data_IF_526835789806
#
_entry.id   IF_526835789806
#
_cell.length_a   1.000
_cell.length_b   1.000
_cell.length_c   1.000
_cell.angle_alpha   90.00
_cell.angle_beta   90.00
_cell.angle_gamma   90.00
#
_symmetry.space_group_name_H-M   'P 1'
#
loop_
_entity.id
_entity.type
_entity.pdbx_description
1 polymer ?
#
# COMPACT_ATOMS: atom_id res chain seq x y z
N UNK A 1 -12.64 -0.32 11.95
CA UNK A 1 -13.27 0.72 11.75
C UNK A 1 -12.12 1.51 10.68
N UNK A 2 -10.47 1.78 10.49
CA UNK A 2 -10.11 2.02 9.47
C UNK A 2 -9.75 0.93 8.78
N UNK A 3 -9.56 0.00 8.81
CA UNK A 3 -9.28 -1.25 8.06
C UNK A 3 -10.83 -1.39 6.63
N UNK A 4 -12.10 -1.15 7.27
CA UNK A 4 -13.31 -0.80 6.36
C UNK A 4 -13.45 0.04 5.73
N UNK A 5 -12.80 1.07 6.22
CA UNK A 5 -13.44 2.92 5.74
C UNK A 5 -12.18 3.23 4.84
N UNK A 6 -11.03 2.98 5.03
CA UNK A 6 -9.89 3.36 3.92
C UNK A 6 -8.95 2.21 3.18
N UNK A 7 -8.52 0.66 3.83
CA UNK A 7 -8.07 0.26 3.19
C UNK A 7 -8.83 -0.76 1.78
N UNK A 8 -9.96 -0.91 1.65
CA UNK A 8 -10.73 -1.08 0.63
C UNK A 8 -10.40 0.31 -1.13
N UNK A 9 -9.71 1.20 -0.99
CA UNK A 9 -9.56 2.34 -1.97
C UNK A 9 -7.96 2.32 -1.63
N UNK A 10 -7.61 2.55 -0.23
CA UNK A 10 -6.06 3.15 -0.15
C UNK A 10 -5.16 1.81 0.17
N UNK A 11 -3.97 2.31 0.02
CA UNK A 11 -2.81 1.45 0.59
C UNK A 11 -2.21 2.23 2.06
N UNK A 12 -1.35 1.13 2.64
CA UNK A 12 -0.18 2.04 3.27
C UNK A 12 1.42 1.38 2.81
N UNK A 13 2.01 2.18 2.02
CA UNK A 13 3.55 1.69 1.35
C UNK A 13 3.20 0.50 0.36
N UNK A 14 2.20 0.01 -0.08
CA UNK A 14 1.62 -0.57 -1.35
C UNK A 14 1.37 0.00 -2.17
N UNK A 15 1.26 1.76 -2.81
CA UNK A 15 1.52 2.25 -3.65
C UNK A 15 -0.35 2.79 -3.68
N UNK A 16 0.02 3.47 -5.09
CA UNK A 16 -1.80 4.03 -5.43
C UNK A 16 -3.10 2.77 -5.95
N UNK A 17 -4.01 2.73 -5.31
CA UNK A 17 -5.12 1.83 -5.62
C UNK A 17 -6.27 2.80 -6.21
N UNK A 18 -7.32 2.74 -5.65
CA UNK A 18 -8.27 3.72 -6.63
C UNK A 18 -8.37 5.01 -6.15
N UNK A 19 -7.58 5.14 -5.00
CA UNK A 19 -7.48 6.54 -4.34
C UNK A 19 -5.35 6.49 -3.68
N UNK A 20 -5.36 7.63 -3.39
CA UNK A 20 -3.36 7.93 -3.48
C UNK A 20 -3.23 6.99 -2.48
N UNK A 21 -1.57 6.17 -2.35
CA UNK A 21 -0.99 5.61 -1.24
C UNK A 21 -0.83 6.65 -0.12
N UNK A 22 -1.58 6.21 1.25
CA UNK A 22 -1.59 7.08 2.65
C UNK A 22 0.01 7.05 3.10
N UNK A 23 0.68 5.93 2.62
CA UNK A 23 2.02 6.37 3.02
C UNK A 23 2.42 7.35 2.54
N UNK A 24 3.36 8.46 4.04
CA UNK A 24 3.76 9.61 3.54
C UNK A 24 2.88 10.88 3.37
N UNK A 25 1.15 10.65 3.79
CA UNK A 25 0.62 11.74 3.90
C UNK A 25 0.38 12.94 5.03
N UNK A 26 0.96 12.62 6.22
CA UNK A 26 1.00 13.16 7.61
C UNK A 26 2.07 14.35 7.22
N UNK A 27 3.10 14.19 5.88
CA UNK A 27 4.13 14.43 5.58
C UNK A 27 4.13 15.47 4.29
N UNK A 28 3.04 15.54 3.88
CA UNK A 28 2.62 15.94 2.63
C UNK A 28 1.37 17.13 3.10
N UNK A 29 0.15 16.41 4.04
CA UNK A 29 -0.56 17.51 4.58
C UNK A 29 -0.65 17.54 5.87
N UNK A 30 -0.87 18.95 6.50
CA UNK A 30 -1.20 19.33 7.38
C UNK A 30 -2.46 19.09 8.08
N UNK A 31 -2.58 18.81 9.21
CA UNK A 31 -3.45 18.31 10.21
C UNK A 31 -5.15 18.69 10.22
N UNK A 32 -5.01 20.21 9.82
CA UNK A 32 -5.95 20.85 9.53
C UNK A 32 -7.15 20.53 8.07
N UNK A 33 -5.59 20.33 7.11
CA UNK A 33 -6.25 20.00 5.54
C UNK A 33 -6.72 18.58 5.96
N UNK A 34 -5.92 17.49 6.54
CA UNK A 34 -6.65 16.18 6.80
C UNK A 34 -8.11 16.25 7.50
N UNK A 35 -8.21 17.05 8.54
CA UNK A 35 -9.74 16.98 8.96
C UNK A 35 -10.04 17.36 8.21
N UNK A 36 -10.11 18.37 7.36
CA UNK A 36 -11.55 19.16 6.75
C UNK A 36 -11.77 18.34 5.63
N UNK A 37 -10.55 17.30 4.76
CA UNK A 37 -10.56 16.77 4.00
C UNK A 37 -11.70 14.70 4.06
N UNK A 38 -10.95 14.91 5.71
CA UNK A 38 -11.92 13.56 5.88
C UNK A 38 -13.37 14.03 6.43
N UNK A 39 -13.40 15.21 6.97
CA UNK A 39 -14.64 15.56 7.26
C UNK A 39 -16.01 15.70 5.70
N UNK A 40 -15.38 16.40 5.37
CA UNK A 40 -16.06 16.83 3.85
C UNK A 40 -15.39 17.15 2.94
N UNK A 41 -14.91 15.66 2.03
CA UNK A 41 -14.37 15.46 1.25
C UNK A 41 -15.35 16.44 -0.16
N UNK A 42 -16.78 16.12 -0.37
CA UNK A 42 -17.13 16.83 -1.14
C UNK A 42 -17.02 18.53 -1.28
N UNK A 43 -17.14 18.58 -0.40
CA UNK A 43 -17.12 20.66 -0.41
C UNK A 43 -15.51 20.82 -0.55
N UNK A 44 -14.15 19.83 -0.04
CA UNK A 44 -13.31 20.38 -0.72
C UNK A 44 -12.59 19.77 -2.19
N UNK A 45 -13.28 18.83 -2.69
CA UNK A 45 -13.17 18.94 -4.25
C UNK A 45 -13.63 19.98 -4.83
N UNK A 46 -14.79 20.93 -4.57
CA UNK A 46 -15.17 21.78 -4.79
C UNK A 46 -14.40 23.18 -4.67
N UNK A 47 -13.82 23.45 -3.20
CA UNK A 47 -13.29 24.63 -3.05
C UNK A 47 -11.80 24.63 -3.19
N UNK A 48 -10.94 23.32 -3.15
CA UNK A 48 -9.40 23.53 -2.62
C UNK A 48 -8.71 22.56 -4.00
N UNK A 49 -7.63 23.72 -4.32
CA UNK A 49 -6.91 23.44 -5.83
C UNK A 49 -6.36 21.97 -5.54
N UNK A 50 -5.68 21.46 -4.59
CA UNK A 50 -5.24 20.11 -4.09
C UNK A 50 -5.74 18.85 -4.59
N UNK A 51 -7.13 18.75 -4.05
CA UNK A 51 -8.45 17.76 -4.02
C UNK A 51 -8.90 18.18 -5.50
N UNK A 52 -8.90 19.00 -6.46
CA UNK A 52 -9.51 19.27 -7.43
C UNK A 52 -8.10 18.28 -8.02
N UNK A 53 -7.12 18.30 -8.07
CA UNK A 53 -5.37 18.03 -8.82
C UNK A 53 -5.92 16.19 -8.10
N UNK A 54 -6.06 16.26 -6.98
CA UNK A 54 -6.49 14.58 -6.58
C UNK A 54 -7.44 13.84 -7.67
N UNK A 55 -8.73 14.29 -7.80
CA UNK A 55 -9.49 14.17 -8.50
C UNK A 55 -9.35 13.99 -9.65
N UNK A 56 -8.33 14.65 -10.33
CA UNK A 56 -8.41 15.13 -11.77
C UNK A 56 -7.00 14.02 -11.98
N UNK A 57 -6.33 13.51 -11.50
CA UNK A 57 -5.20 12.12 -10.98
C UNK A 57 -6.36 10.60 -11.17
N UNK A 58 -7.11 10.73 -9.75
CA UNK A 58 -7.68 9.19 -9.92
C UNK A 58 -9.13 9.40 -10.27
N UNK A 59 -10.36 10.39 -10.51
CA UNK A 59 -10.86 10.35 -11.56
C UNK A 59 -12.13 9.76 -10.71
N UNK A 60 -11.96 9.54 -9.71
CA UNK A 60 -12.71 9.06 -8.39
C UNK A 60 -13.38 9.86 -7.27
N UNK A 61 -13.96 10.34 -7.12
CA UNK A 61 -14.42 11.26 -5.91
C UNK A 61 -14.33 10.31 -4.84
N UNK A 62 -13.59 10.78 -3.49
CA UNK A 62 -13.69 10.23 -2.32
C UNK A 62 -15.03 10.43 -1.68
N UNK A 63 -16.19 9.35 -1.37
CA UNK A 63 -17.14 9.45 -0.34
C UNK A 63 -16.88 9.79 0.89
N UNK A 64 -17.59 11.07 1.31
CA UNK A 64 -17.76 10.78 2.70
C UNK A 64 -17.68 9.45 3.66
N UNK A 65 -17.04 9.13 4.66
CA UNK A 65 -16.51 8.44 5.61
C UNK A 65 -17.48 7.90 6.19
N UNK A 66 -18.43 9.55 6.59
CA UNK A 66 -19.04 9.83 8.23
C UNK A 66 -18.83 9.50 9.08
N UNK A 67 -16.86 10.33 9.23
CA UNK A 67 -16.22 10.05 10.54
C UNK A 67 -16.99 10.97 11.28
N UNK A 68 -16.61 10.34 12.67
CA UNK A 68 -16.46 11.78 14.12
C UNK A 68 -15.46 12.27 14.44
N UNK A 69 -15.23 13.27 14.82
CA UNK A 69 -14.42 14.30 14.86
C UNK A 69 -13.24 13.56 15.97
N UNK A 70 -13.66 12.09 17.00
CA UNK A 70 -12.76 11.53 17.56
C UNK A 70 -12.07 10.29 16.26
N UNK A 71 -13.03 9.84 15.59
CA UNK A 71 -12.15 8.83 14.46
C UNK A 71 -11.23 9.52 13.82
N UNK A 72 -11.50 11.13 13.17
CA UNK A 72 -10.55 11.95 12.62
C UNK A 72 -9.35 11.95 13.13
N UNK A 73 -9.77 12.38 14.86
CA UNK A 73 -8.37 12.56 15.15
C UNK A 73 -7.18 11.16 15.59
N UNK A 74 -8.40 9.90 15.56
CA UNK A 74 -7.28 8.95 15.80
C UNK A 74 -6.59 8.16 14.28
N UNK A 75 -6.79 8.47 13.07
CA UNK A 75 -6.54 8.22 11.60
C UNK A 75 -5.81 9.33 11.71
N UNK A 76 -5.22 10.75 11.85
CA UNK A 76 -4.62 11.34 11.55
C UNK A 76 -3.53 10.93 12.46
N UNK A 77 -3.36 10.42 13.64
CA UNK A 77 -2.47 9.76 14.11
C UNK A 77 -1.52 8.78 14.08
N UNK A 78 -2.31 7.79 13.45
CA UNK A 78 -2.18 6.66 12.88
C UNK A 78 -1.69 6.57 11.49
N UNK A 79 -2.36 7.86 11.23
CA UNK A 79 -1.10 8.11 9.37
C UNK A 79 0.23 9.05 10.17
N UNK A 80 0.70 9.17 10.99
CA UNK A 80 1.74 9.81 11.58
C UNK A 80 2.66 8.93 12.07
N UNK A 81 1.57 7.96 13.15
CA UNK A 81 2.99 6.33 13.50
C UNK A 81 3.08 5.88 12.15
N UNK A 82 2.19 5.46 10.77
CA UNK A 82 2.70 4.97 9.60
C UNK A 82 4.06 5.38 9.10
N UNK A 83 3.76 6.66 9.12
CA UNK A 83 4.88 7.99 8.38
C UNK A 83 6.13 7.15 9.08
N UNK A 84 6.15 7.01 10.27
CA UNK A 84 7.34 6.96 11.37
C UNK A 84 7.43 5.98 11.47
N UNK A 85 7.15 4.54 11.55
CA UNK A 85 7.38 3.12 11.88
C UNK A 85 7.30 2.03 10.82
N UNK A 86 6.43 2.68 9.94
CA UNK A 86 6.69 1.69 8.48
C UNK A 86 7.83 1.19 7.94
N UNK A 87 8.59 0.87 7.22
CA UNK A 87 9.88 0.12 6.37
C UNK A 87 9.48 -0.29 5.54
N UNK A 88 9.51 0.54 4.16
CA UNK A 88 9.36 0.26 2.65
C UNK A 88 10.22 -0.36 2.12
N UNK A 89 9.81 -2.27 2.29
CA UNK A 89 10.84 -3.21 1.72
C UNK A 89 11.10 -2.32 0.16
N UNK A 90 12.28 -1.93 0.52
CA UNK A 90 13.07 -1.26 -0.93
C UNK A 90 12.16 -0.33 -1.53
N UNK A 91 12.99 0.54 -2.56
CA UNK A 91 12.84 1.71 -3.60
C UNK A 91 11.83 1.53 -4.47
N UNK A 92 10.84 0.27 -4.64
CA UNK A 92 10.46 -0.34 -5.52
C UNK A 92 9.45 -0.90 -4.92
N UNK A 93 8.05 -0.52 -5.46
CA UNK A 93 6.49 -0.73 -5.03
C UNK A 93 6.43 -2.58 -5.42
N UNK A 94 5.47 -2.87 -4.90
CA UNK A 94 5.28 -4.50 -5.06
C UNK A 94 3.70 -3.55 -6.02
N UNK A 95 4.67 -3.68 -7.54
CA UNK A 95 3.19 -3.56 -8.24
C UNK A 95 2.50 -4.81 -8.04
N UNK A 96 0.69 -3.98 -8.51
CA UNK A 96 -0.01 -5.49 -8.82
C UNK A 96 0.27 -5.94 -9.85
N UNK A 97 0.15 -7.57 -9.07
CA UNK A 97 0.85 -8.78 -10.43
C UNK A 97 0.15 -8.49 -11.56
N UNK A 98 1.34 -8.50 -12.56
CA UNK A 98 0.30 -8.44 -13.83
C UNK A 98 -0.31 -9.45 -13.75
N UNK A 99 -1.94 -9.64 -14.49
CA UNK A 99 -2.27 -10.89 -14.15
C UNK A 99 -1.55 -11.65 -15.78
N UNK A 100 -1.13 -12.75 -14.06
CA UNK A 100 -0.22 -13.84 -15.49
C UNK A 100 0.96 -13.88 -14.67
N UNK A 101 1.69 -13.35 -14.03
CA UNK A 101 3.06 -12.83 -13.50
C UNK A 101 2.94 -14.26 -11.81
N UNK A 102 3.48 -15.04 -11.82
CA UNK A 102 3.81 -15.42 -10.72
C UNK A 102 5.02 -14.87 -10.19
N UNK A 103 4.88 -14.04 -9.14
CA UNK A 103 5.92 -13.81 -8.16
C UNK A 103 6.68 -14.43 -7.12
N UNK A 104 8.00 -14.32 -6.78
CA UNK A 104 8.64 -14.95 -6.06
C UNK A 104 8.16 -14.87 -4.80
N UNK A 105 8.94 -16.22 -4.12
CA UNK A 105 7.73 -16.47 -2.75
C UNK A 105 8.57 -15.65 -1.65
N UNK A 106 9.86 -14.47 -1.73
CA UNK A 106 9.72 -13.75 -0.71
C UNK A 106 9.50 -12.66 -0.98
N UNK A 107 8.37 -12.45 -2.23
CA UNK A 107 7.64 -11.12 -2.23
C UNK A 107 6.07 -11.51 -1.56
N UNK A 108 5.40 -12.51 -1.20
CA UNK A 108 4.37 -12.68 -1.68
C UNK A 108 3.55 -12.53 0.43
N UNK A 109 2.87 -11.95 0.56
CA UNK A 109 2.40 -12.00 1.88
C UNK A 109 1.44 -12.64 1.98
N UNK A 110 1.59 -14.33 2.01
CA UNK A 110 0.68 -15.41 2.34
C UNK A 110 1.80 -16.27 2.45
N UNK A 111 1.68 -16.18 3.84
CA UNK A 111 2.44 -17.38 4.87
C UNK A 111 2.96 -17.09 6.35
N UNK A 112 1.73 -17.28 6.92
CA UNK A 112 1.80 -17.64 8.40
C UNK A 112 3.24 -18.47 8.74
N UNK A 113 4.08 -17.93 9.58
CA UNK A 113 4.68 -19.13 9.84
C UNK A 113 4.85 -20.44 10.30
N UNK A 114 4.44 -21.56 9.60
CA UNK A 114 4.53 -23.41 9.45
C UNK A 114 3.75 -23.66 8.40
N UNK A 115 4.66 -24.00 8.29
CA UNK A 115 4.88 -25.67 7.46
C UNK A 115 6.26 -25.53 6.58
N UNK A 116 7.08 -26.05 7.04
CA UNK A 116 8.23 -26.67 6.31
C UNK A 116 7.48 -28.02 5.88
N UNK A 117 7.88 -28.94 4.48
CA UNK A 117 7.81 -30.15 4.27
C UNK A 117 9.26 -30.15 3.03
N UNK A 118 9.63 -30.82 2.99
CA UNK A 118 10.88 -30.66 1.48
C UNK A 118 10.82 -32.03 0.99
N UNK A 119 10.57 -31.80 -0.08
CA UNK A 119 11.59 -33.11 -1.44
C UNK A 119 11.08 -32.26 -2.80
N UNK A 120 11.67 -32.16 -3.84
CA UNK A 120 11.86 -33.00 -4.98
C UNK A 120 12.76 -31.98 -5.90
N UNK A 121 13.73 -32.89 -6.50
CA UNK A 121 14.00 -32.21 -7.68
C UNK A 121 15.97 -31.46 -7.35
N UNK A 122 16.60 -32.56 -7.20
CA UNK A 122 17.77 -32.46 -7.80
C UNK A 122 18.23 -32.88 -9.07
N UNK A 123 18.48 -31.77 -9.97
CA UNK A 123 18.78 -31.95 -10.96
C UNK A 123 20.25 -32.76 -11.23
N UNK A 124 20.75 -33.43 -12.17
CA UNK A 124 21.65 -34.16 -12.55
C UNK A 124 22.16 -32.49 -13.92
N UNK A 125 23.43 -32.56 -13.95
CA UNK A 125 24.44 -32.62 -15.02
C UNK A 125 25.73 -32.00 -14.52
N UNK A 126 27.00 -32.92 -14.88
CA UNK A 126 27.79 -32.34 -15.15
C UNK A 126 28.52 -33.08 -16.05
N UNK A 127 29.23 -33.67 -17.26
CA UNK A 127 30.19 -34.69 -17.61
C UNK A 127 31.15 -33.57 -18.03
N UNK A 128 32.59 -33.98 -18.07
CA UNK A 128 33.97 -33.62 -18.21
C UNK A 128 34.98 -34.12 -17.62
N UNK A 129 35.92 -35.40 -17.74
CA UNK A 129 36.74 -35.77 -18.91
C UNK A 129 37.88 -35.98 -18.60
N UNK A 130 38.37 -37.09 -18.90
CA UNK A 130 39.67 -38.03 -19.46
C UNK A 130 41.13 -37.70 -18.59
N UNK A 131 41.72 -39.21 -18.56
CA UNK A 131 42.94 -39.03 -17.83
C UNK A 131 43.48 -40.08 -17.36
N UNK A 132 43.79 -41.40 -18.24
CA UNK A 132 44.28 -42.50 -17.29
C UNK A 132 45.80 -42.60 -17.49
N UNK A 133 46.91 -43.15 -17.04
CA UNK A 133 47.54 -44.31 -17.60
C UNK A 133 47.10 -45.36 -16.66
#
# INVERSE_FOLDING_TARGET
>A
AFESKCLACHSIGGGDKLGPDLYGVSKRRHDAWLTKWLKSPEQMLQSDADAKTMLDKYKLPMPNQNLADEEIRAFITYFKWADKNLQLQGKEQPQPAVPGATLPPNKTLSGLPGEVNPSEGAASSAGKGRGKP
#
